data_IF_147537548675
#
_entry.id   IF_147537548675
#
_cell.length_a   1.000
_cell.length_b   1.000
_cell.length_c   1.000
_cell.angle_alpha   90.00
_cell.angle_beta   90.00
_cell.angle_gamma   90.00
#
_symmetry.space_group_name_H-M   'P 1'
#
loop_
_entity.id
_entity.type
_entity.pdbx_description
1 polymer ?
#
# COMPACT_ATOMS: atom_id res chain seq x y z
N UNK A 1 5.48 -16.35 -0.42
CA UNK A 1 5.99 -15.25 0.18
C UNK A 1 6.12 -14.97 -1.46
N UNK A 2 5.08 -13.40 -1.57
CA UNK A 2 4.82 -12.77 -3.27
C UNK A 2 6.93 -12.24 -3.80
N UNK A 3 6.50 -12.25 -4.89
CA UNK A 3 7.62 -12.13 -5.79
C UNK A 3 7.42 -11.01 -6.91
N UNK A 4 8.05 -10.25 -7.14
CA UNK A 4 7.75 -8.78 -7.68
C UNK A 4 8.93 -9.28 -8.75
N UNK A 5 8.35 -9.79 -9.96
CA UNK A 5 9.16 -9.63 -11.33
C UNK A 5 8.97 -8.64 -12.04
N UNK A 6 10.40 -8.37 -12.58
CA UNK A 6 10.59 -7.00 -13.94
C UNK A 6 11.18 -8.01 -14.87
N UNK A 7 9.98 -7.91 -15.99
CA UNK A 7 10.58 -8.53 -17.35
C UNK A 7 10.88 -6.97 -18.07
N UNK A 8 12.00 -6.86 -18.51
CA UNK A 8 12.57 -6.02 -19.23
C UNK A 8 13.36 -5.75 -20.54
N UNK A 9 13.36 -4.90 -21.18
CA UNK A 9 14.12 -4.78 -22.86
C UNK A 9 13.38 -3.66 -23.40
N UNK A 10 14.26 -3.54 -24.78
CA UNK A 10 13.92 -2.57 -25.60
C UNK A 10 12.57 -2.59 -26.03
N UNK A 11 11.85 -1.24 -26.18
CA UNK A 11 11.01 -1.52 -27.37
C UNK A 11 10.54 -2.40 -28.06
N UNK A 12 9.89 -3.23 -28.78
CA UNK A 12 10.20 -4.24 -29.87
C UNK A 12 10.48 -5.41 -29.48
N UNK A 13 11.07 -5.87 -27.97
CA UNK A 13 11.91 -6.77 -27.82
C UNK A 13 10.64 -8.16 -27.40
N UNK A 14 9.47 -8.12 -27.10
CA UNK A 14 7.92 -9.22 -27.15
C UNK A 14 7.95 -8.96 -25.64
N UNK A 15 8.29 -8.13 -24.58
CA UNK A 15 8.08 -7.98 -23.17
C UNK A 15 6.28 -8.75 -22.99
N UNK A 16 6.04 -7.98 -23.49
CA UNK A 16 4.32 -8.59 -23.65
C UNK A 16 3.69 -9.62 -24.31
N UNK A 17 4.39 -10.07 -25.14
CA UNK A 17 3.94 -11.30 -25.48
C UNK A 17 4.65 -12.31 -24.65
N UNK A 18 5.80 -12.59 -24.35
CA UNK A 18 6.36 -13.00 -22.85
C UNK A 18 5.41 -13.23 -21.91
N UNK A 19 5.29 -12.34 -21.22
CA UNK A 19 4.18 -12.00 -20.32
C UNK A 19 3.17 -12.89 -19.95
N UNK A 20 2.43 -12.42 -21.20
CA UNK A 20 1.11 -13.09 -21.63
C UNK A 20 1.40 -14.82 -22.17
N UNK A 21 2.34 -15.64 -22.29
CA UNK A 21 2.37 -17.12 -22.54
C UNK A 21 3.03 -17.49 -21.24
N UNK A 22 3.97 -16.40 -20.03
CA UNK A 22 4.72 -17.49 -19.06
C UNK A 22 3.87 -16.59 -17.57
N UNK A 23 2.85 -16.07 -17.58
CA UNK A 23 2.49 -15.44 -16.51
C UNK A 23 0.81 -15.00 -16.45
N UNK A 24 -0.04 -15.86 -17.29
CA UNK A 24 -1.07 -15.97 -17.60
C UNK A 24 -2.66 -16.19 -16.54
N UNK A 25 -1.76 -17.18 -15.33
CA UNK A 25 -2.23 -17.77 -14.14
C UNK A 25 -2.93 -16.43 -13.68
N UNK A 26 -4.16 -15.90 -13.85
CA UNK A 26 -4.38 -14.78 -12.71
C UNK A 26 -4.37 -14.67 -11.15
N UNK A 27 -5.13 -16.18 -11.17
CA UNK A 27 -5.18 -16.35 -9.64
C UNK A 27 -3.69 -16.47 -9.37
N UNK A 28 -2.29 -16.47 -9.58
CA UNK A 28 -1.32 -16.18 -8.75
C UNK A 28 -0.57 -15.03 -9.35
N UNK A 29 -0.91 -14.23 -10.84
CA UNK A 29 0.28 -13.58 -11.23
C UNK A 29 -1.06 -11.93 -11.39
N UNK A 30 -0.33 -11.08 -10.91
CA UNK A 30 -0.73 -10.01 -11.13
C UNK A 30 -0.08 -8.81 -11.97
N UNK A 31 -0.18 -8.55 -13.87
CA UNK A 31 0.21 -8.02 -14.61
C UNK A 31 0.21 -6.61 -14.62
N UNK A 32 0.99 -5.93 -13.83
CA UNK A 32 1.35 -4.24 -14.53
C UNK A 32 0.78 -3.41 -15.81
N UNK A 33 -0.04 -3.86 -16.67
CA UNK A 33 0.38 -3.40 -18.31
C UNK A 33 -0.92 -2.22 -17.77
N UNK A 34 -0.39 -0.73 -17.58
CA UNK A 34 -0.97 0.25 -17.97
C UNK A 34 -1.81 0.42 -19.23
N UNK A 35 -1.12 0.21 -20.27
CA UNK A 35 -1.98 -0.11 -21.79
C UNK A 35 -3.37 -0.63 -21.83
N UNK A 36 -3.06 -2.07 -21.14
CA UNK A 36 -4.35 -3.06 -21.06
C UNK A 36 -5.01 -2.06 -19.97
N UNK A 37 -4.82 -2.21 -19.23
CA UNK A 37 -6.26 -1.00 -18.19
C UNK A 37 -6.53 0.06 -18.62
N UNK A 38 -5.80 0.81 -19.26
CA UNK A 38 -6.34 1.84 -20.30
C UNK A 38 -7.14 1.38 -21.33
N UNK A 39 -6.68 0.87 -22.38
CA UNK A 39 -7.83 -0.09 -23.27
C UNK A 39 -9.22 -0.78 -22.67
N UNK A 40 -9.19 -1.55 -21.09
CA UNK A 40 -10.36 -1.92 -20.86
C UNK A 40 -10.99 -0.79 -20.19
N UNK A 41 -10.92 -0.01 -19.74
CA UNK A 41 -11.58 1.27 -19.35
C UNK A 41 -12.27 2.42 -20.47
N UNK A 42 -10.87 2.77 -21.08
CA UNK A 42 -11.48 3.54 -22.16
C UNK A 42 -11.63 3.38 -23.52
N UNK A 43 -11.11 1.94 -23.50
CA UNK A 43 -11.42 1.81 -25.33
C UNK A 43 -10.63 1.93 -26.08
N UNK A 44 -9.43 3.12 -25.82
CA UNK A 44 -8.35 3.81 -26.46
C UNK A 44 -7.14 3.94 -25.61
N UNK A 45 -5.93 4.69 -26.39
CA UNK A 45 -4.83 4.82 -25.67
C UNK A 45 -4.62 6.06 -25.09
N UNK A 46 -5.62 6.87 -25.58
CA UNK A 46 -5.47 8.69 -25.62
C UNK A 46 -5.60 9.49 -24.33
N UNK A 47 -5.78 8.44 -23.15
CA UNK A 47 -5.64 8.75 -21.86
C UNK A 47 -3.53 8.76 -21.55
N UNK A 48 -3.12 7.66 -21.76
CA UNK A 48 -1.37 7.45 -21.64
C UNK A 48 -0.56 8.57 -22.27
N UNK A 49 -1.60 9.10 -23.43
CA UNK A 49 -0.71 10.54 -24.16
C UNK A 49 -0.81 11.58 -23.76
N UNK A 50 -1.69 12.11 -22.88
CA UNK A 50 -1.71 13.43 -21.93
C UNK A 50 -0.65 13.85 -20.70
N UNK A 51 0.11 14.58 -21.59
CA UNK A 51 1.68 14.96 -20.85
C UNK A 51 0.98 15.73 -19.41
N UNK A 52 0.05 15.85 -19.61
CA UNK A 52 -0.11 16.84 -18.26
C UNK A 52 -0.86 15.80 -17.04
N UNK A 53 -0.84 14.83 -17.07
CA UNK A 53 -1.41 14.14 -16.01
C UNK A 53 -2.78 14.72 -15.66
N UNK A 54 -4.00 14.86 -16.76
CA UNK A 54 -4.86 14.97 -16.86
C UNK A 54 -5.80 13.64 -16.05
N UNK A 55 -6.91 14.07 -15.52
CA UNK A 55 -7.98 13.23 -14.30
C UNK A 55 -8.09 11.92 -15.17
N UNK A 56 -8.27 11.42 -15.73
CA UNK A 56 -8.17 10.19 -16.51
C UNK A 56 -6.64 9.37 -16.63
N UNK A 57 -5.89 10.27 -17.21
CA UNK A 57 -4.27 9.67 -16.72
C UNK A 57 -3.70 9.10 -15.35
N UNK A 58 -4.26 10.04 -14.63
CA UNK A 58 -4.48 9.96 -13.10
C UNK A 58 -5.24 8.52 -12.31
N UNK A 59 -6.62 8.50 -13.15
CA UNK A 59 -7.44 7.29 -12.47
C UNK A 59 -6.46 6.04 -12.84
N UNK A 60 -5.89 5.95 -13.98
CA UNK A 60 -5.29 4.72 -14.48
C UNK A 60 -4.44 4.23 -13.43
N UNK A 61 -3.54 5.25 -13.23
CA UNK A 61 -1.96 5.33 -12.23
C UNK A 61 -2.78 5.19 -10.92
N UNK A 62 -3.51 5.85 -10.31
CA UNK A 62 -4.41 5.13 -9.18
C UNK A 62 -5.03 4.17 -8.68
N UNK A 63 -5.57 3.71 -9.91
CA UNK A 63 -6.40 2.49 -10.40
C UNK A 63 -5.52 1.23 -10.28
N UNK A 64 -4.12 1.08 -11.02
CA UNK A 64 -3.28 0.02 -11.03
C UNK A 64 -2.57 -0.19 -9.76
N UNK A 65 -2.47 1.29 -9.20
CA UNK A 65 -1.64 1.14 -8.01
C UNK A 65 -2.54 0.42 -6.40
N UNK A 66 -3.77 0.84 -6.41
CA UNK A 66 -4.91 -0.23 -5.84
C UNK A 66 -4.73 -1.55 -6.23
N UNK A 67 -5.15 -1.77 -7.33
CA UNK A 67 -5.41 -3.22 -7.66
C UNK A 67 -3.97 -3.89 -7.32
N UNK A 68 -3.03 -3.83 -7.65
CA UNK A 68 -1.75 -4.15 -7.35
C UNK A 68 -1.57 -4.62 -5.97
N UNK A 69 -1.45 -3.58 -4.92
CA UNK A 69 -1.59 -3.86 -3.93
C UNK A 69 -2.55 -4.44 -3.42
N UNK A 70 -3.19 -5.04 -3.54
CA UNK A 70 -4.42 -6.04 -3.31
C UNK A 70 -3.94 -7.03 -3.53
N UNK A 71 -3.36 -7.21 -5.06
CA UNK A 71 -2.94 -8.24 -5.65
C UNK A 71 -1.61 -8.87 -4.54
N UNK A 72 -0.75 -8.20 -4.20
CA UNK A 72 -0.08 -8.35 -3.14
C UNK A 72 -0.10 -9.02 -1.34
N UNK A 73 -1.62 -8.60 -1.14
CA UNK A 73 -1.92 -8.98 0.13
C UNK A 73 -2.73 -10.26 -0.30
N UNK A 74 -3.62 -10.42 -1.63
CA UNK A 74 -3.68 -11.66 -2.02
C UNK A 74 -2.99 -13.09 -1.97
N UNK A 75 -1.38 -12.66 -2.07
CA UNK A 75 -0.70 -13.19 -2.27
C UNK A 75 -0.02 -13.37 -3.68
N UNK A 76 -0.82 -12.57 -4.68
CA UNK A 76 -0.02 -13.24 -5.75
C UNK A 76 1.21 -12.36 -5.90
N UNK A 77 2.00 -12.81 -7.51
CA UNK A 77 3.07 -12.55 -7.93
C UNK A 77 3.38 -11.11 -8.31
N UNK A 78 3.53 -10.21 -8.47
CA UNK A 78 4.03 -8.50 -9.37
C UNK A 78 4.49 -9.13 -10.66
N UNK A 79 3.90 -8.62 -11.73
CA UNK A 79 4.74 -9.06 -13.43
C UNK A 79 4.69 -7.02 -13.58
N UNK A 80 5.91 -7.04 -13.68
CA UNK A 80 5.77 -5.44 -14.50
C UNK A 80 6.31 -5.65 -16.01
N UNK A 81 5.84 -4.95 -16.38
CA UNK A 81 6.74 -4.74 -18.01
C UNK A 81 7.49 -3.18 -17.65
N UNK A 82 8.91 -3.44 -17.66
CA UNK A 82 9.58 -1.98 -17.87
C UNK A 82 10.60 -1.66 -19.44
N UNK A 83 10.40 -1.33 -19.54
CA UNK A 83 11.37 -0.79 -20.72
C UNK A 83 12.68 0.02 -20.26
N UNK A 84 13.95 -0.77 -20.36
CA UNK A 84 15.09 -0.04 -19.86
C UNK A 84 15.12 1.50 -20.37
N UNK A 85 15.55 2.35 -20.81
CA UNK A 85 16.04 3.31 -21.34
C UNK A 85 17.36 3.93 -20.53
N UNK A 86 18.23 4.56 -20.78
CA UNK A 86 19.71 4.86 -20.22
C UNK A 86 19.52 5.36 -18.55
N UNK A 87 18.49 6.19 -18.27
CA UNK A 87 18.25 7.62 -17.61
C UNK A 87 17.33 7.05 -16.33
N UNK A 88 16.57 5.90 -16.22
CA UNK A 88 16.05 5.54 -15.66
C UNK A 88 16.49 4.43 -14.59
N UNK A 89 17.56 4.04 -14.67
CA UNK A 89 18.07 2.82 -14.39
C UNK A 89 18.66 3.10 -12.53
N UNK A 90 18.61 4.02 -12.48
CA UNK A 90 18.83 4.70 -11.11
C UNK A 90 17.14 4.32 -9.77
N UNK A 91 16.32 5.02 -10.70
CA UNK A 91 15.08 5.03 -9.86
C UNK A 91 14.46 3.10 -9.78
N UNK A 92 14.56 2.49 -10.80
CA UNK A 92 14.28 0.80 -11.19
C UNK A 92 15.40 0.13 -9.87
N UNK A 93 16.57 1.10 -10.39
CA UNK A 93 17.16 0.44 -8.45
C UNK A 93 17.05 -0.04 -7.52
N UNK A 94 16.26 1.51 -6.91
CA UNK A 94 15.95 2.28 -6.05
C UNK A 94 14.83 1.38 -5.69
N UNK A 95 14.08 1.08 -6.35
CA UNK A 95 12.34 0.43 -6.25
C UNK A 95 12.89 -0.97 -6.19
N UNK A 96 14.03 -1.60 -6.67
CA UNK A 96 14.50 -2.77 -6.77
C UNK A 96 14.99 -3.31 -5.05
N UNK A 97 15.60 -2.08 -4.42
CA UNK A 97 16.28 -1.90 -3.19
C UNK A 97 15.00 -2.07 -2.01
N UNK A 98 14.04 -0.96 -2.92
CA UNK A 98 12.91 -1.07 -1.18
C UNK A 98 11.78 -1.93 -1.47
N UNK A 99 11.74 -2.96 -2.88
CA UNK A 99 10.94 -3.74 -2.42
C UNK A 99 11.49 -5.34 -2.00
N UNK A 100 12.87 -5.42 -2.50
CA UNK A 100 13.96 -6.39 -1.09
C UNK A 100 13.73 -6.02 0.27
N UNK A 101 13.66 -4.61 0.71
CA UNK A 101 14.06 -4.04 2.05
C UNK A 101 12.90 -4.41 2.96
N UNK A 102 11.12 -4.42 2.21
CA UNK A 102 9.92 -4.95 2.77
C UNK A 102 10.26 -6.55 2.54
N UNK A 103 10.64 -7.15 2.17
CA UNK A 103 10.99 -9.05 2.50
C UNK A 103 10.24 -9.74 1.08
N UNK A 104 10.20 -8.74 0.19
CA UNK A 104 9.89 -9.45 -1.47
C UNK A 104 10.99 -10.13 -2.09
N UNK A 105 10.54 -10.86 -2.70
CA UNK A 105 11.49 -11.72 -3.68
C UNK A 105 11.42 -11.02 -4.58
N UNK A 106 12.57 -10.62 -5.24
CA UNK A 106 13.00 -9.80 -6.64
C UNK A 106 13.37 -10.79 -7.88
N UNK A 107 12.83 -10.89 -9.28
CA UNK A 107 13.32 -11.42 -9.85
C UNK A 107 13.39 -10.64 -11.47
N UNK A 108 14.84 -10.71 -12.26
CA UNK A 108 14.47 -9.91 -13.26
C UNK A 108 15.48 -10.75 -14.30
N UNK A 109 13.89 -9.97 -15.34
CA UNK A 109 13.88 -11.29 -16.57
C UNK A 109 14.57 -10.22 -17.60
N UNK A 110 15.31 -10.02 -18.52
CA UNK A 110 15.40 -9.31 -19.31
C UNK A 110 15.78 -9.97 -20.93
N UNK A 111 14.76 -9.45 -21.36
CA UNK A 111 14.60 -9.93 -23.63
C UNK A 111 15.47 -9.07 -23.93
N UNK A 112 16.65 -10.20 -24.71
CA UNK A 112 17.62 -9.09 -25.65
C UNK A 112 16.72 -9.57 -27.02
N UNK A 113 17.11 -8.32 -27.71
CA UNK A 113 16.77 -8.47 -29.24
C UNK A 113 17.53 -7.52 -30.33
N UNK A 114 18.00 -7.45 -31.60
CA UNK A 114 18.98 -6.93 -32.20
C UNK A 114 18.05 -5.35 -32.79
N UNK A 115 18.24 -4.23 -32.33
CA UNK A 115 17.43 -2.90 -32.50
C UNK A 115 17.21 -3.16 -34.24
N UNK A 116 17.15 -3.16 -34.80
CA UNK A 116 16.48 -3.81 -36.21
C UNK A 116 15.59 -4.52 -36.65
N UNK A 117 15.51 -5.65 -35.62
CA UNK A 117 14.46 -6.53 -35.39
C UNK A 117 13.27 -5.98 -34.66
N UNK A 118 13.54 -5.48 -33.53
CA UNK A 118 12.84 -4.88 -32.13
C UNK A 118 12.13 -3.47 -33.61
N UNK A 119 12.49 -2.72 -34.11
CA UNK A 119 11.56 -1.63 -35.16
C UNK A 119 11.20 -2.30 -35.90
N UNK A 120 11.54 -3.07 -36.73
CA UNK A 120 10.91 -4.26 -37.79
C UNK A 120 9.50 -4.48 -37.50
N UNK A 121 9.21 -4.98 -36.24
CA UNK A 121 8.17 -5.18 -34.95
C UNK A 121 7.34 -4.21 -34.74
N UNK A 122 7.91 -2.99 -34.12
CA UNK A 122 7.60 -1.86 -33.91
C UNK A 122 6.36 -1.55 -35.30
N UNK A 123 7.26 -1.22 -36.65
CA UNK A 123 6.31 -1.00 -37.80
C UNK A 123 5.21 -1.96 -38.22
N UNK A 124 5.83 -2.92 -37.57
CA UNK A 124 4.33 -4.14 -38.37
C UNK A 124 3.15 -4.25 -37.04
N UNK A 125 3.43 -4.05 -36.07
CA UNK A 125 2.55 -3.46 -35.15
C UNK A 125 1.24 -2.20 -35.20
N UNK A 126 1.91 -1.07 -36.07
CA UNK A 126 1.44 0.30 -36.11
C UNK A 126 0.70 0.74 -35.20
N UNK A 127 -0.43 1.40 -35.19
CA UNK A 127 -0.93 1.88 -34.07
C UNK A 127 -1.40 0.91 -33.15
N UNK A 128 -1.14 0.02 -32.85
CA UNK A 128 -1.73 -1.10 -31.71
C UNK A 128 -0.35 -1.24 -31.16
N UNK A 129 0.44 -0.22 -31.35
CA UNK A 129 1.76 -0.45 -30.37
C UNK A 129 2.11 1.14 -29.48
N UNK A 130 2.10 1.12 -28.18
CA UNK A 130 2.63 2.70 -28.02
C UNK A 130 3.57 2.51 -26.94
N UNK A 131 4.48 3.35 -27.28
CA UNK A 131 5.71 3.39 -26.05
C UNK A 131 5.96 4.98 -25.99
N UNK A 132 5.98 5.31 -24.88
CA UNK A 132 6.96 6.69 -24.63
C UNK A 132 7.43 6.52 -23.37
N UNK A 133 8.59 7.56 -23.24
CA UNK A 133 9.39 7.59 -21.90
C UNK A 133 8.55 7.83 -21.09
N UNK A 134 7.83 8.69 -20.95
CA UNK A 134 7.01 9.24 -19.87
C UNK A 134 6.18 7.78 -19.60
N UNK A 135 5.62 6.96 -20.45
CA UNK A 135 4.81 5.65 -19.72
C UNK A 135 5.87 5.06 -19.08
N UNK A 136 7.25 5.01 -19.08
CA UNK A 136 8.33 4.42 -18.45
C UNK A 136 8.08 4.60 -16.89
N UNK A 137 8.29 5.66 -16.87
CA UNK A 137 8.49 6.62 -15.74
C UNK A 137 6.92 6.05 -14.53
N UNK A 138 5.86 6.03 -15.79
CA UNK A 138 4.58 5.91 -14.72
C UNK A 138 4.38 4.97 -13.96
N UNK A 139 5.09 3.65 -15.22
CA UNK A 139 4.95 2.17 -14.20
C UNK A 139 5.83 2.02 -12.93
N UNK A 140 7.07 2.83 -13.24
CA UNK A 140 7.75 3.02 -12.25
C UNK A 140 6.95 3.60 -10.60
N UNK A 141 6.17 4.79 -10.98
CA UNK A 141 5.99 5.60 -9.66
C UNK A 141 4.23 4.71 -9.64
N UNK A 142 4.08 3.91 -10.24
CA UNK A 142 2.88 3.11 -9.98
C UNK A 142 3.25 1.87 -8.71
N UNK A 143 4.39 1.58 -9.19
CA UNK A 143 5.17 0.35 -8.74
C UNK A 143 5.37 1.02 -7.14
N UNK A 144 6.11 2.43 -6.97
CA UNK A 144 6.56 3.03 -6.24
C UNK A 144 5.19 3.10 -4.90
N UNK A 145 3.85 3.71 -5.42
CA UNK A 145 2.75 3.98 -4.94
C UNK A 145 2.64 2.18 -4.22
N UNK A 146 2.56 0.99 -5.09
CA UNK A 146 2.33 -0.06 -4.03
C UNK A 146 3.26 -0.26 -3.39
N UNK A 147 4.34 0.27 -3.06
CA UNK A 147 5.08 -0.49 -2.34
C UNK A 147 5.40 0.51 -1.03
N UNK A 148 4.71 1.47 -1.48
CA UNK A 148 4.24 2.94 -0.21
C UNK A 148 3.44 2.07 0.70
N UNK A 149 2.19 1.80 -0.01
CA UNK A 149 1.19 1.40 0.35
C UNK A 149 1.15 0.39 1.30
N UNK A 150 2.14 -0.74 1.04
CA UNK A 150 2.47 -2.01 1.60
C UNK A 150 3.07 -1.64 2.69
N UNK A 151 4.48 -0.59 2.68
CA UNK A 151 5.15 -0.60 3.43
C UNK A 151 4.51 -0.17 4.91
N UNK A 152 3.24 1.16 4.36
CA UNK A 152 2.42 1.37 5.46
C UNK A 152 1.75 0.62 6.08
N UNK A 153 1.09 -0.48 5.67
CA UNK A 153 0.20 -1.43 5.93
C UNK A 153 1.03 -2.48 6.53
N UNK A 154 2.21 -3.36 6.26
CA UNK A 154 3.03 -4.05 6.71
C UNK A 154 3.61 -3.22 8.39
N UNK A 155 4.07 -2.16 8.40
CA UNK A 155 4.17 -1.37 9.87
C UNK A 155 3.03 -1.52 10.75
N UNK A 156 1.73 -1.23 10.48
CA UNK A 156 0.81 -1.73 10.94
C UNK A 156 0.34 -2.65 11.66
N UNK A 157 0.16 -3.08 13.20
CA UNK A 157 0.29 -3.72 13.98
C UNK A 157 -1.25 -3.31 14.46
N UNK A 158 -3.08 -3.85 14.16
CA UNK A 158 -3.84 -4.51 14.69
C UNK A 158 -3.43 -5.08 16.09
N UNK A 159 -3.51 -4.02 17.20
CA UNK A 159 -3.33 -4.56 18.77
C UNK A 159 -4.64 -5.12 19.37
N UNK A 160 -5.66 -4.06 19.20
CA UNK A 160 -7.12 -3.88 19.71
C UNK A 160 -8.32 -3.44 18.85
N UNK A 161 -9.47 -4.28 19.51
CA UNK A 161 -10.58 -3.60 19.05
C UNK A 161 -11.62 -3.41 19.96
N UNK A 162 -11.83 -2.44 20.52
CA UNK A 162 -13.16 -1.76 21.31
C UNK A 162 -14.38 -1.39 20.64
N UNK A 163 -15.67 -1.52 21.14
CA UNK A 163 -16.96 -1.10 20.44
C UNK A 163 -17.13 0.06 21.30
N UNK A 164 -16.96 1.17 20.80
CA UNK A 164 -18.05 2.62 21.31
C UNK A 164 -18.98 2.95 20.90
N UNK A 165 -19.24 4.37 21.85
CA UNK A 165 -20.61 4.78 21.72
C UNK A 165 -21.46 5.18 20.02
N UNK A 166 -20.29 5.25 18.85
CA UNK A 166 -20.08 5.59 17.52
C UNK A 166 -19.45 5.09 16.80
N UNK A 167 -19.14 3.35 17.34
CA UNK A 167 -18.71 2.59 16.35
C UNK A 167 -17.52 1.95 16.93
N UNK A 168 -16.94 1.04 15.84
CA UNK A 168 -15.52 0.67 16.58
C UNK A 168 -14.86 1.28 16.63
N UNK A 169 -13.41 1.01 17.56
CA UNK A 169 -12.39 1.72 17.53
C UNK A 169 -11.42 1.22 17.21
N UNK A 170 -10.42 1.03 16.43
CA UNK A 170 -9.40 -0.12 16.18
C UNK A 170 -7.86 0.64 16.83
N UNK A 171 -7.16 0.08 17.50
CA UNK A 171 -5.73 0.27 18.15
C UNK A 171 -4.88 -0.30 17.38
N UNK A 172 -3.78 0.27 16.85
CA UNK A 172 -2.86 0.17 15.88
C UNK A 172 -1.50 0.41 16.45
N UNK A 173 -0.46 -0.92 16.29
CA UNK A 173 0.91 0.10 16.41
C UNK A 173 1.40 0.19 15.10
N UNK A 174 2.45 1.01 15.19
CA UNK A 174 3.23 1.18 13.97
C UNK A 174 4.61 1.25 14.31
N UNK A 175 5.46 0.51 13.42
CA UNK A 175 7.13 0.33 13.69
C UNK A 175 7.69 1.20 12.71
N UNK A 176 7.73 2.89 13.19
CA UNK A 176 8.94 3.48 12.19
C UNK A 176 10.18 3.02 12.12
N UNK A 177 11.33 3.44 11.53
CA UNK A 177 12.84 3.21 11.21
C UNK A 177 13.15 3.86 12.94
N UNK A 178 12.51 4.59 13.78
CA UNK A 178 13.27 5.78 14.51
C UNK A 178 12.68 5.22 16.02
N UNK A 179 11.57 4.90 16.13
CA UNK A 179 10.22 4.72 17.18
C UNK A 179 9.39 3.57 16.96
N UNK A 180 8.24 3.70 18.00
CA UNK A 180 6.85 2.63 18.18
C UNK A 180 6.21 3.30 18.38
N UNK A 181 5.52 3.66 17.87
CA UNK A 181 4.14 4.61 18.15
C UNK A 181 2.92 4.02 17.80
N UNK A 182 1.94 4.45 18.80
CA UNK A 182 0.28 3.47 19.12
C UNK A 182 -0.68 5.02 18.92
N UNK A 183 -1.67 4.74 17.96
CA UNK A 183 -2.58 5.44 17.94
C UNK A 183 -3.85 5.18 17.69
N UNK A 184 -5.14 5.29 17.65
CA UNK A 184 -6.23 4.87 17.17
C UNK A 184 -7.20 5.33 16.12
N UNK A 185 -8.01 4.34 15.80
CA UNK A 185 -8.93 5.26 14.55
C UNK A 185 -10.46 4.54 14.68
N UNK A 186 -11.25 5.71 14.91
CA UNK A 186 -12.83 5.55 15.23
C UNK A 186 -13.43 5.16 13.54
N UNK A 187 -14.29 3.96 13.73
CA UNK A 187 -15.10 3.95 12.41
C UNK A 187 -15.88 4.69 11.74
N UNK A 188 -15.97 5.37 11.28
CA UNK A 188 -16.62 6.65 9.94
C UNK A 188 -15.83 8.21 10.27
N UNK A 189 -14.43 8.24 11.35
CA UNK A 189 -14.06 9.59 11.82
C UNK A 189 -13.37 9.85 10.13
N UNK A 190 -12.95 11.18 9.62
CA UNK A 190 -12.01 11.57 8.94
C UNK A 190 -10.68 12.26 9.58
N UNK A 191 -9.88 11.73 9.29
CA UNK A 191 -8.63 12.37 10.11
C UNK A 191 -7.71 13.13 8.76
N UNK A 192 -7.39 14.06 9.31
CA UNK A 192 -6.59 14.86 8.14
C UNK A 192 -4.74 14.85 7.69
N UNK A 193 -4.47 14.01 8.81
CA UNK A 193 -3.04 13.99 9.14
C UNK A 193 -2.67 13.55 10.95
N UNK A 194 -1.61 12.78 11.22
CA UNK A 194 -1.08 12.69 12.07
C UNK A 194 -0.44 13.71 13.32
N UNK A 195 -0.24 13.75 14.36
CA UNK A 195 0.02 14.86 15.68
C UNK A 195 0.76 14.09 16.57
N UNK A 196 2.13 14.37 17.03
CA UNK A 196 2.29 13.93 18.51
C UNK A 196 1.62 14.16 19.63
N UNK A 197 1.89 13.35 21.01
CA UNK A 197 0.62 13.82 22.04
C UNK A 197 1.52 14.69 22.50
N UNK A 198 2.77 15.16 22.43
CA UNK A 198 3.24 16.49 23.03
C UNK A 198 2.48 17.43 22.56
N UNK A 199 2.75 17.64 20.89
CA UNK A 199 1.99 18.92 20.36
C UNK A 199 0.89 19.36 20.54
N UNK A 200 0.07 18.43 21.38
CA UNK A 200 -1.42 18.55 21.57
C UNK A 200 -2.10 19.73 22.49
N UNK A 201 -0.90 19.93 23.64
CA UNK A 201 -1.07 20.66 24.66
C UNK A 201 -1.50 22.06 23.99
N UNK A 202 -2.92 22.83 23.88
CA UNK A 202 -3.38 24.00 23.67
C UNK A 202 -3.62 23.90 22.05
N UNK A 203 -3.80 22.91 21.54
CA UNK A 203 -4.96 22.60 20.13
C UNK A 203 -6.33 21.68 20.65
N UNK A 204 -7.08 22.30 19.45
CA UNK A 204 -8.20 21.54 19.52
C UNK A 204 -7.99 20.79 18.26
N UNK A 205 -7.71 19.05 18.65
CA UNK A 205 -7.45 18.21 17.66
C UNK A 205 -9.06 17.75 16.55
N UNK A 206 -9.48 18.77 16.45
CA UNK A 206 -10.47 18.24 15.46
C UNK A 206 -10.92 17.32 14.56
N UNK A 207 -9.54 17.49 13.59
CA UNK A 207 -9.84 16.27 12.81
C UNK A 207 -7.91 15.25 12.87
N UNK A 208 -7.20 15.82 13.36
CA UNK A 208 -5.78 14.72 13.32
C UNK A 208 -6.06 13.28 14.17
N UNK A 209 -5.22 12.63 13.96
CA UNK A 209 -4.94 11.10 14.66
C UNK A 209 -3.58 11.45 15.91
N UNK A 210 -3.46 10.89 16.65
CA UNK A 210 -2.72 11.05 17.56
C UNK A 210 -2.13 10.07 17.91
N UNK A 211 -0.61 10.72 17.91
CA UNK A 211 0.40 9.40 17.85
C UNK A 211 0.84 9.09 19.42
N UNK A 212 0.87 8.43 19.86
CA UNK A 212 1.57 7.82 21.45
C UNK A 212 2.86 7.51 21.27
N UNK A 213 3.71 7.32 22.47
CA UNK A 213 4.82 6.69 22.34
C UNK A 213 4.99 5.04 23.33
N UNK A 214 4.08 5.05 24.14
CA UNK A 214 3.33 3.58 24.27
C UNK A 214 1.82 3.24 24.71
N UNK A 215 1.85 1.64 24.51
CA UNK A 215 1.09 1.18 24.57
C UNK A 215 -0.16 2.15 26.04
N UNK A 216 0.18 1.96 26.70
CA UNK A 216 -0.68 2.25 28.04
C UNK A 216 -1.22 3.59 28.15
N UNK A 217 -0.32 5.04 27.18
CA UNK A 217 -0.87 6.11 26.77
C UNK A 217 -1.89 6.17 26.09
N UNK A 218 -2.14 5.82 24.67
CA UNK A 218 -3.10 5.74 23.95
C UNK A 218 -4.52 4.80 24.64
N UNK A 219 -4.30 3.80 25.40
CA UNK A 219 -5.13 3.04 25.99
C UNK A 219 -5.95 4.21 26.80
N UNK A 220 -5.03 4.72 27.65
CA UNK A 220 -5.99 5.85 28.64
C UNK A 220 -6.26 7.02 28.00
N UNK A 221 -5.97 7.16 26.51
CA UNK A 221 -6.73 8.10 25.83
C UNK A 221 -7.77 7.90 25.43
N UNK A 222 -8.07 6.66 25.20
CA UNK A 222 -9.36 5.68 24.65
C UNK A 222 -10.13 5.84 25.92
N UNK A 223 -9.83 5.51 26.90
CA UNK A 223 -10.73 5.45 28.43
C UNK A 223 -10.80 6.89 28.21
N UNK A 224 -10.09 8.17 28.46
CA UNK A 224 -10.56 9.06 28.93
C UNK A 224 -11.32 10.00 28.34
N UNK A 225 -11.45 9.58 26.65
CA UNK A 225 -12.27 10.18 25.38
C UNK A 225 -13.65 9.50 25.44
N UNK A 226 -13.69 8.46 25.97
CA UNK A 226 -14.78 7.32 25.52
C UNK A 226 -15.77 7.22 26.97
N UNK A 227 -14.74 7.20 27.80
CA UNK A 227 -15.29 6.88 29.50
C UNK A 227 -15.35 4.91 29.18
N UNK A 228 -14.68 4.38 30.52
CA UNK A 228 -14.56 2.94 30.73
C UNK A 228 -15.71 2.10 30.46
N UNK A 229 -17.35 3.10 31.15
CA UNK A 229 -18.31 2.47 30.95
C UNK A 229 -18.89 2.57 29.64
N UNK A 230 -18.31 2.78 29.00
CA UNK A 230 -18.63 2.55 27.38
C UNK A 230 -18.03 2.03 26.40
N UNK A 231 -17.50 1.50 26.38
CA UNK A 231 -16.32 0.43 25.82
C UNK A 231 -16.74 -0.91 26.15
N UNK A 232 -16.45 -1.69 25.15
CA UNK A 232 -16.48 -3.13 25.30
C UNK A 232 -15.07 -3.71 24.78
N UNK A 233 -14.56 -4.52 24.86
CA UNK A 233 -13.75 -5.19 24.07
C UNK A 233 -13.79 -5.90 23.13
N UNK A 234 -13.56 -6.05 21.91
CA UNK A 234 -13.92 -6.76 20.94
C UNK A 234 -12.86 -7.77 20.83
N UNK A 235 -11.62 -7.58 20.52
CA UNK A 235 -9.94 -8.05 20.66
C UNK A 235 -8.98 -7.85 21.11
N UNK A 236 -7.95 -8.42 21.26
CA UNK A 236 -6.93 -7.29 22.01
C UNK A 236 -5.85 -8.93 21.75
N UNK A 237 -4.58 -8.56 21.26
CA UNK A 237 -3.38 -9.34 20.89
C UNK A 237 -3.16 -10.19 22.55
N UNK A 238 -3.18 -11.35 22.48
CA UNK A 238 -2.59 -12.32 23.56
C UNK A 238 -1.47 -11.56 24.80
N UNK A 239 -0.75 -11.34 24.22
CA UNK A 239 0.26 -10.59 25.02
C UNK A 239 0.40 -9.10 25.92
N UNK A 240 -0.72 -8.45 25.12
CA UNK A 240 -1.27 -7.41 25.76
C UNK A 240 -2.17 -7.24 26.72
N UNK A 241 -3.25 -8.26 27.06
CA UNK A 241 -4.08 -9.07 27.87
C UNK A 241 -3.71 -8.78 29.24
N UNK A 242 -2.31 -9.29 29.36
CA UNK A 242 -1.83 -8.55 30.88
C UNK A 242 -1.68 -6.94 31.48
N UNK A 243 -1.20 -6.88 30.30
CA UNK A 243 -1.06 -5.28 30.30
C UNK A 243 -2.04 -4.23 30.33
N UNK A 244 -3.63 -4.33 29.40
CA UNK A 244 -4.59 -4.19 29.72
C UNK A 244 -5.21 -4.49 31.16
N UNK A 245 -5.18 -5.62 31.32
CA UNK A 245 -5.78 -5.91 32.77
C UNK A 245 -5.19 -5.38 33.82
N UNK A 246 -3.44 -5.13 34.11
CA UNK A 246 -2.94 -4.05 34.55
C UNK A 246 -3.27 -2.59 35.20
N UNK A 247 -3.54 -1.90 33.56
CA UNK A 247 -3.79 -0.64 33.94
C UNK A 247 -5.68 -0.53 34.06
N UNK A 248 -6.44 -1.18 33.74
CA UNK A 248 -7.82 -1.21 34.35
C UNK A 248 -7.62 -2.21 35.77
N UNK A 249 -7.08 -2.50 36.26
CA UNK A 249 -6.87 -3.17 38.12
C UNK A 249 -6.79 -1.92 38.84
N UNK A 250 -5.77 -0.65 38.16
CA UNK A 250 -5.79 0.74 38.87
C UNK A 250 -6.58 1.33 38.37
N UNK A 251 -7.75 1.17 38.21
CA UNK A 251 -9.04 2.03 37.71
C UNK A 251 -10.08 1.13 38.43
N UNK A 252 -10.34 0.91 39.30
CA UNK A 252 -11.57 -0.23 40.01
C UNK A 252 -12.78 0.18 40.03
N UNK A 253 -12.83 1.62 39.26
CA UNK A 253 -14.34 2.30 39.53
C UNK A 253 -15.18 1.76 38.25
N UNK A 254 -14.86 0.86 37.11
CA UNK A 254 -15.41 0.66 35.83
C UNK A 254 -16.30 -0.26 36.40
N UNK A 255 -17.87 -0.48 36.67
CA UNK A 255 -19.15 -1.31 36.80
C UNK A 255 -18.86 -2.45 35.75
N UNK A 256 -18.88 -3.65 36.17
CA UNK A 256 -18.89 -4.36 35.07
C UNK A 256 -17.45 -5.00 34.41
N UNK A 257 -16.55 -5.18 35.21
CA UNK A 257 -15.44 -5.61 35.17
C UNK A 257 -15.67 -7.04 34.56
N UNK A 258 -16.10 -8.24 35.36
CA UNK A 258 -16.14 -9.41 34.90
C UNK A 258 -16.88 -9.74 33.03
N UNK A 259 -17.61 -8.99 32.45
CA UNK A 259 -18.21 -8.27 31.10
C UNK A 259 -17.44 -7.85 30.20
N UNK A 260 -16.22 -7.20 30.84
CA UNK A 260 -15.30 -6.60 30.05
C UNK A 260 -13.79 -7.40 29.06
N UNK A 261 -13.78 -8.20 30.05
CA UNK A 261 -12.84 -9.39 29.93
C UNK A 261 -13.07 -10.94 29.17
N UNK A 262 -14.52 -11.11 28.94
CA UNK A 262 -15.22 -11.98 28.95
C UNK A 262 -15.82 -12.11 27.25
#
# INVERSE_FOLDING_TARGET
>A
MSKIIFVTGIPGAGKSTYIKNKYSDKEKYFIMDMAEHCLGRFGNLEPLKDEDYGEDRLSIINGLTDEGFFALFDGKDLVIEHNVVSDDLDEFFDLVYKANGLGFQTEWVHLYVELEVAQKRIQSAGDSYYFSEALALDVLMVLEGILEDYQLNVQLEELAVFTGPKGNIRLFKKQTEQEIVFFFVEEHAGYSGFIGCEDLEGKVATDSMVLYNNFNDVVASIYDQYGAGKLSLISIKENLKPVLKRFLDGRKDIPYWDQFLN
#
